data_IF_336324650066
#
_entry.id   IF_336324650066
#
_cell.length_a   1.000
_cell.length_b   1.000
_cell.length_c   1.000
_cell.angle_alpha   90.00
_cell.angle_beta   90.00
_cell.angle_gamma   90.00
#
_symmetry.space_group_name_H-M   'P 1'
#
loop_
_entity.id
_entity.type
_entity.pdbx_description
1 polymer ?
#
# COMPACT_ATOMS: atom_id res chain seq x y z
N UNK A 1 -40.35 15.63 54.04
CA UNK A 1 -40.09 16.85 52.91
C UNK A 1 -39.65 18.44 53.75
N UNK A 2 -38.37 17.88 53.12
CA UNK A 2 -37.35 19.71 53.10
C UNK A 2 -36.75 19.14 51.92
N UNK A 3 -37.22 19.47 50.39
CA UNK A 3 -36.69 20.18 49.68
C UNK A 3 -35.92 21.50 49.23
N UNK A 4 -34.68 21.18 49.85
CA UNK A 4 -33.61 22.75 50.35
C UNK A 4 -33.68 23.44 48.77
N UNK A 5 -34.59 24.68 49.18
CA UNK A 5 -34.17 25.54 48.46
C UNK A 5 -33.35 25.85 48.14
N UNK A 6 -32.75 26.43 46.77
CA UNK A 6 -31.54 26.10 45.74
C UNK A 6 -31.21 27.44 46.09
N UNK A 7 -30.18 28.28 47.12
CA UNK A 7 -29.91 29.06 47.24
C UNK A 7 -29.42 29.52 45.78
N UNK A 8 -30.57 31.16 45.39
CA UNK A 8 -30.68 31.42 44.20
C UNK A 8 -29.17 32.17 43.79
N UNK A 9 -28.29 32.61 44.80
CA UNK A 9 -27.28 33.75 45.15
C UNK A 9 -25.92 32.81 45.37
N UNK A 10 -25.34 31.66 45.26
CA UNK A 10 -24.49 30.93 45.17
C UNK A 10 -23.32 31.58 44.26
N UNK A 11 -21.99 31.73 44.53
CA UNK A 11 -21.11 32.26 43.49
C UNK A 11 -20.72 31.16 42.74
N UNK A 12 -20.76 31.10 41.55
CA UNK A 12 -20.33 30.14 40.41
C UNK A 12 -19.47 30.53 39.11
N UNK A 13 -18.61 29.72 38.74
CA UNK A 13 -17.44 30.03 37.51
C UNK A 13 -17.79 28.83 37.11
N UNK A 14 -17.24 28.96 35.48
CA UNK A 14 -17.12 28.05 34.43
C UNK A 14 -15.57 28.29 34.01
N UNK A 15 -14.64 26.78 33.55
CA UNK A 15 -13.43 27.14 32.89
C UNK A 15 -14.11 28.08 31.73
N UNK A 16 -12.75 28.20 30.49
CA UNK A 16 -12.76 28.71 29.39
C UNK A 16 -13.11 26.69 29.13
N UNK A 17 -13.36 26.65 27.48
CA UNK A 17 -13.50 25.75 26.81
C UNK A 17 -12.34 24.46 26.92
N UNK A 18 -12.73 23.42 27.08
CA UNK A 18 -11.45 22.57 27.09
C UNK A 18 -11.58 21.72 26.00
N UNK A 19 -10.52 22.15 25.18
CA UNK A 19 -10.09 21.75 23.44
C UNK A 19 -9.32 21.16 23.47
N UNK A 20 -9.29 20.14 22.83
CA UNK A 20 -8.05 18.97 22.53
C UNK A 20 -8.26 18.61 20.71
N UNK A 21 -7.28 18.01 20.18
CA UNK A 21 -6.98 17.55 18.90
C UNK A 21 -6.79 16.04 19.11
N UNK A 22 -7.18 15.62 18.02
CA UNK A 22 -6.52 14.02 17.80
C UNK A 22 -6.57 13.45 16.03
N UNK A 23 -5.66 13.14 15.78
CA UNK A 23 -4.86 12.50 14.39
C UNK A 23 -5.00 10.69 14.14
N UNK A 24 -5.51 10.31 13.05
CA UNK A 24 -4.76 9.67 12.67
C UNK A 24 -3.58 9.09 11.55
N UNK A 25 -3.12 8.51 11.63
CA UNK A 25 -1.96 7.55 10.77
C UNK A 25 -2.45 6.98 9.66
N UNK A 26 -2.07 6.93 8.50
CA UNK A 26 -2.78 5.81 7.59
C UNK A 26 -3.94 5.61 7.16
N UNK A 27 -4.90 6.41 7.14
CA UNK A 27 -6.46 6.74 6.67
C UNK A 27 -6.65 8.02 6.87
N UNK A 28 -7.65 8.73 6.12
CA UNK A 28 -8.11 10.03 6.40
C UNK A 28 -8.75 9.81 7.74
N UNK A 29 -9.32 10.89 8.52
CA UNK A 29 -9.66 10.98 9.89
C UNK A 29 -11.16 11.30 9.41
N UNK A 30 -12.42 10.65 10.31
CA UNK A 30 -13.87 11.31 10.29
C UNK A 30 -14.29 11.83 11.37
N UNK A 31 -15.17 12.57 11.34
CA UNK A 31 -16.16 13.13 12.05
C UNK A 31 -16.92 11.91 13.46
N UNK A 32 -16.80 12.55 14.62
CA UNK A 32 -17.23 11.38 15.13
C UNK A 32 -16.80 10.03 15.53
N UNK A 33 -15.40 9.81 14.82
CA UNK A 33 -15.03 8.22 14.98
C UNK A 33 -14.26 8.33 16.20
N UNK A 34 -13.41 9.05 17.07
CA UNK A 34 -13.34 8.58 18.35
C UNK A 34 -13.76 9.44 19.45
N UNK A 35 -14.13 9.01 20.70
CA UNK A 35 -14.79 9.16 21.61
C UNK A 35 -14.13 9.53 22.72
N UNK A 36 -14.30 10.52 23.65
CA UNK A 36 -13.37 10.97 24.42
C UNK A 36 -14.33 11.04 25.71
N UNK A 37 -13.30 11.18 27.25
CA UNK A 37 -13.86 11.59 28.58
C UNK A 37 -13.27 12.84 28.98
N UNK A 38 -13.60 13.17 30.33
CA UNK A 38 -13.23 13.90 30.99
C UNK A 38 -13.53 13.34 32.21
N UNK A 39 -12.73 12.99 33.14
CA UNK A 39 -13.11 12.41 34.60
C UNK A 39 -12.00 12.84 35.92
N UNK A 40 -12.37 12.31 36.98
CA UNK A 40 -11.16 13.10 38.34
C UNK A 40 -10.48 11.98 37.98
N UNK A 41 -9.16 12.74 38.58
CA UNK A 41 -8.21 11.78 38.41
C UNK A 41 -8.46 10.58 39.45
N UNK A 42 -8.50 10.41 40.29
CA UNK A 42 -9.52 9.46 41.45
C UNK A 42 -10.01 8.46 41.20
N UNK A 43 -10.67 8.51 39.50
CA UNK A 43 -12.00 7.60 38.78
C UNK A 43 -12.97 8.19 39.29
N UNK A 44 -13.76 7.09 38.55
CA UNK A 44 -15.49 7.61 38.34
C UNK A 44 -15.36 7.46 37.17
N UNK A 45 -16.68 8.10 36.63
CA UNK A 45 -17.77 7.78 35.50
C UNK A 45 -17.00 9.39 34.60
N UNK A 46 -17.32 9.07 33.86
CA UNK A 46 -16.92 10.78 32.71
C UNK A 46 -17.82 11.80 33.24
N UNK A 47 -17.09 13.06 33.21
CA UNK A 47 -18.29 14.41 33.46
C UNK A 47 -18.47 15.46 32.42
N UNK A 48 -17.49 14.53 31.56
CA UNK A 48 -17.55 15.81 29.97
C UNK A 48 -17.30 14.22 28.82
N UNK A 49 -17.90 14.61 27.45
CA UNK A 49 -17.66 13.49 26.80
C UNK A 49 -17.56 14.09 25.87
N UNK A 50 -17.16 13.94 24.59
CA UNK A 50 -17.01 14.57 23.13
C UNK A 50 -16.66 13.41 22.11
N UNK A 51 -17.36 13.70 20.68
CA UNK A 51 -15.98 13.39 19.63
C UNK A 51 -15.34 14.48 18.64
N UNK A 52 -14.64 13.55 18.13
CA UNK A 52 -13.86 14.54 16.79
C UNK A 52 -14.78 14.99 16.16
N UNK A 53 -14.44 16.16 15.37
CA UNK A 53 -14.69 16.52 14.62
C UNK A 53 -14.14 16.29 12.86
N UNK A 54 -14.34 16.90 12.06
CA UNK A 54 -13.53 15.74 10.65
C UNK A 54 -11.88 17.07 10.79
N UNK A 55 -11.88 17.73 11.49
CA UNK A 55 -10.51 18.73 11.50
C UNK A 55 -9.62 18.01 12.33
N UNK A 56 -10.06 17.11 13.36
CA UNK A 56 -9.62 16.62 14.49
C UNK A 56 -10.01 17.43 15.73
N UNK A 57 -10.43 18.39 15.60
CA UNK A 57 -10.66 19.38 16.83
C UNK A 57 -11.59 18.17 17.74
N UNK A 58 -11.76 18.34 19.43
CA UNK A 58 -12.41 17.43 20.31
C UNK A 58 -12.37 18.84 21.06
N UNK A 59 -13.95 19.53 21.23
CA UNK A 59 -14.50 20.53 22.26
C UNK A 59 -15.52 19.24 23.21
N UNK A 60 -14.60 19.34 24.48
CA UNK A 60 -15.20 18.93 26.04
C UNK A 60 -16.18 19.67 26.49
N UNK A 61 -16.19 21.56 25.77
CA UNK A 61 -17.29 21.86 26.38
C UNK A 61 -16.51 22.60 27.65
N UNK A 62 -17.14 23.03 28.91
CA UNK A 62 -16.52 23.35 30.35
C UNK A 62 -16.64 23.00 31.67
N UNK A 63 -16.06 22.74 32.62
CA UNK A 63 -16.25 22.79 33.71
C UNK A 63 -16.91 23.85 34.54
N UNK A 64 -18.07 23.55 35.46
CA UNK A 64 -18.77 24.22 36.13
C UNK A 64 -18.99 24.14 37.80
N UNK A 65 -18.66 25.04 38.28
CA UNK A 65 -18.50 25.35 40.27
C UNK A 65 -18.98 26.02 40.57
N UNK A 66 -19.08 25.49 41.88
CA UNK A 66 -19.66 26.14 42.68
C UNK A 66 -19.29 25.86 44.05
N UNK A 67 -19.24 27.25 44.96
CA UNK A 67 -18.69 26.52 46.19
C UNK A 67 -19.05 25.76 46.99
N UNK A 68 -19.84 25.40 47.21
CA UNK A 68 -21.08 24.01 47.71
C UNK A 68 -20.15 22.52 46.95
N UNK A 69 -20.08 22.50 45.93
CA UNK A 69 -19.03 21.64 45.09
C UNK A 69 -17.96 21.50 45.23
N UNK A 70 -17.40 22.58 45.19
CA UNK A 70 -15.85 22.87 45.73
C UNK A 70 -15.69 22.26 46.91
N UNK A 71 -16.11 22.32 47.93
CA UNK A 71 -15.78 21.84 49.63
C UNK A 71 -16.75 20.37 49.62
N UNK A 72 -17.36 19.81 48.69
CA UNK A 72 -17.73 18.49 48.89
C UNK A 72 -16.63 17.75 48.05
N UNK A 73 -16.28 18.34 47.06
CA UNK A 73 -15.26 17.57 46.25
C UNK A 73 -13.62 17.65 47.25
N UNK A 74 -13.93 18.58 47.96
CA UNK A 74 -12.35 18.73 49.37
C UNK A 74 -12.47 17.68 50.12
N UNK A 75 -13.94 17.46 50.39
CA UNK A 75 -14.57 16.70 51.79
C UNK A 75 -14.08 15.05 51.67
N UNK A 76 -14.78 15.04 50.12
CA UNK A 76 -14.11 13.72 49.62
C UNK A 76 -12.81 12.77 48.95
N UNK A 77 -12.11 14.07 49.15
CA UNK A 77 -10.91 14.07 48.57
C UNK A 77 -10.33 14.45 47.35
N UNK A 78 -11.26 14.47 46.66
CA UNK A 78 -10.47 15.12 45.08
C UNK A 78 -10.64 16.37 44.74
N UNK A 79 -10.84 17.58 45.61
CA UNK A 79 -10.26 18.37 45.53
C UNK A 79 -9.18 18.51 46.53
N UNK A 80 -8.15 19.80 46.53
CA UNK A 80 -6.80 20.06 47.59
C UNK A 80 -7.73 21.50 47.80
N UNK A 81 -8.18 21.99 48.74
CA UNK A 81 -8.23 23.10 49.40
C UNK A 81 -6.95 24.10 49.68
N UNK A 82 -6.69 24.66 49.51
CA UNK A 82 -5.65 25.74 49.68
C UNK A 82 -5.79 27.03 49.49
N UNK A 83 -4.62 28.07 49.33
CA UNK A 83 -4.46 29.15 49.25
C UNK A 83 -3.59 29.94 47.88
N UNK A 84 -3.86 30.43 47.20
CA UNK A 84 -3.23 30.75 46.20
C UNK A 84 -3.12 32.13 46.12
N UNK A 85 -2.54 32.97 45.75
CA UNK A 85 -2.38 34.66 45.88
C UNK A 85 -3.09 35.40 46.78
N UNK A 86 -2.98 34.56 48.02
CA UNK A 86 -3.59 35.37 49.16
C UNK A 86 -5.05 34.83 49.06
N UNK A 87 -5.53 34.17 48.13
CA UNK A 87 -7.12 34.06 48.92
C UNK A 87 -7.48 32.65 48.62
N UNK A 88 -8.64 31.92 49.23
CA UNK A 88 -9.18 30.64 49.21
C UNK A 88 -8.85 29.99 47.66
N UNK A 89 -8.63 28.79 47.75
CA UNK A 89 -8.78 28.26 46.11
C UNK A 89 -8.84 26.45 46.77
N UNK A 90 -9.58 26.27 45.66
CA UNK A 90 -9.25 24.84 44.93
C UNK A 90 -8.49 24.27 43.97
N UNK A 91 -8.51 22.98 44.14
CA UNK A 91 -6.88 22.38 43.19
C UNK A 91 -8.07 21.38 42.64
N UNK A 92 -8.51 21.21 41.59
CA UNK A 92 -9.17 19.49 40.99
C UNK A 92 -8.39 19.36 39.64
N UNK A 93 -8.33 17.78 39.83
CA UNK A 93 -6.66 16.75 39.01
C UNK A 93 -8.08 16.02 38.24
N UNK A 94 -7.99 16.07 37.07
CA UNK A 94 -8.81 15.38 35.92
C UNK A 94 -7.76 14.53 35.44
N UNK A 95 -8.63 13.48 34.87
CA UNK A 95 -7.84 12.58 33.33
C UNK A 95 -8.46 13.35 32.16
N UNK A 96 -7.76 13.38 31.06
CA UNK A 96 -8.89 13.66 29.78
C UNK A 96 -8.39 12.25 28.96
N UNK A 97 -9.32 11.44 28.57
CA UNK A 97 -9.11 10.17 27.79
C UNK A 97 -9.74 10.09 26.95
N UNK A 98 -8.98 9.01 25.34
CA UNK A 98 -9.70 8.48 24.54
C UNK A 98 -10.34 7.08 25.18
N UNK A 99 -11.14 6.84 24.57
CA UNK A 99 -12.43 5.36 24.64
C UNK A 99 -11.59 4.41 23.93
N UNK A 100 -10.83 3.44 24.24
CA UNK A 100 -9.97 2.85 23.63
C UNK A 100 -11.02 1.58 23.01
N UNK A 101 -12.10 1.04 23.28
CA UNK A 101 -12.84 -0.42 23.58
C UNK A 101 -13.26 -0.77 21.75
N UNK A 102 -12.80 -1.74 21.29
CA UNK A 102 -13.21 -2.09 19.99
C UNK A 102 -12.60 -0.99 18.98
N UNK A 103 -11.85 -0.33 19.05
CA UNK A 103 -10.88 0.24 18.22
C UNK A 103 -9.77 -0.43 17.44
N UNK A 104 -9.21 -1.73 18.08
CA UNK A 104 -7.97 -2.68 17.47
C UNK A 104 -9.01 -3.50 16.74
N UNK A 105 -10.41 -4.17 16.95
CA UNK A 105 -11.20 -4.57 15.90
C UNK A 105 -11.06 -4.21 14.52
N UNK A 106 -11.27 -2.72 14.51
CA UNK A 106 -11.23 -1.99 13.45
C UNK A 106 -9.81 -1.65 12.97
N UNK A 107 -8.81 -2.06 13.15
CA UNK A 107 -7.48 -2.17 12.45
C UNK A 107 -6.56 -0.47 13.19
N UNK A 108 -7.57 -0.09 14.00
CA UNK A 108 -6.80 1.59 15.04
C UNK A 108 -6.27 1.16 16.13
N UNK A 109 -4.88 1.35 16.30
CA UNK A 109 -4.24 1.43 17.76
C UNK A 109 -4.15 3.11 18.24
N UNK A 110 -4.98 2.86 19.20
CA UNK A 110 -5.72 4.05 19.93
C UNK A 110 -4.29 4.80 20.76
N UNK A 111 -4.44 5.71 20.84
CA UNK A 111 -3.33 6.51 22.05
C UNK A 111 -4.18 6.36 23.45
N UNK A 112 -3.40 5.40 24.36
CA UNK A 112 -3.63 4.80 25.94
C UNK A 112 -3.37 5.53 26.92
N UNK A 113 -2.90 6.41 26.67
CA UNK A 113 -1.91 7.71 28.02
C UNK A 113 -3.32 8.68 27.78
N UNK A 114 -3.69 8.93 29.04
CA UNK A 114 -4.35 9.98 29.49
C UNK A 114 -3.54 11.64 29.60
N UNK A 115 -4.38 12.45 29.52
CA UNK A 115 -3.42 13.40 29.76
C UNK A 115 -4.45 14.14 30.75
N UNK A 116 -3.57 14.53 31.74
CA UNK A 116 -3.79 15.33 33.27
C UNK A 116 -4.40 17.39 32.97
N UNK A 117 -5.26 17.11 33.43
CA UNK A 117 -6.01 18.33 33.49
C UNK A 117 -6.07 18.70 35.05
N UNK A 118 -5.32 20.06 35.32
CA UNK A 118 -5.73 21.04 36.61
C UNK A 118 -6.25 21.47 36.05
N UNK A 119 -7.20 21.73 37.25
CA UNK A 119 -8.06 22.98 37.33
C UNK A 119 -7.79 23.75 38.81
N UNK A 120 -8.07 25.10 38.70
CA UNK A 120 -7.64 26.27 39.93
C UNK A 120 -9.24 27.02 39.91
N UNK A 121 -9.49 26.81 41.12
CA UNK A 121 -10.63 27.71 41.19
C UNK A 121 -10.49 28.55 42.28
N UNK A 122 -10.41 29.86 41.98
CA UNK A 122 -9.95 30.71 43.67
C UNK A 122 -11.45 31.68 43.93
N UNK A 123 -11.49 31.73 45.17
CA UNK A 123 -12.72 32.30 45.41
C UNK A 123 -12.51 34.18 45.31
N UNK A 124 -12.33 34.82 44.58
CA UNK A 124 -12.13 36.23 44.03
C UNK A 124 -12.95 37.22 45.27
N UNK A 125 -13.81 37.27 46.22
CA UNK A 125 -14.53 37.71 47.37
C UNK A 125 -15.48 38.25 46.61
N UNK A 126 -16.67 38.70 47.51
CA UNK A 126 -17.84 39.32 46.86
C UNK A 126 -18.73 38.71 46.37
N UNK A 127 -18.89 37.05 46.79
CA UNK A 127 -19.13 36.30 45.97
C UNK A 127 -19.05 35.96 44.30
N UNK A 128 -17.92 35.98 44.20
CA UNK A 128 -17.25 36.28 42.92
C UNK A 128 -16.23 34.51 42.78
N UNK A 129 -16.20 33.33 41.97
CA UNK A 129 -15.23 32.47 41.55
C UNK A 129 -14.55 33.19 40.56
N UNK A 130 -13.57 32.61 40.25
CA UNK A 130 -12.47 32.46 39.05
C UNK A 130 -12.00 31.14 38.54
N UNK A 131 -12.37 30.42 37.61
CA UNK A 131 -11.63 29.29 37.35
C UNK A 131 -10.44 29.51 35.89
N UNK A 132 -9.52 28.68 36.27
CA UNK A 132 -8.48 28.38 35.03
C UNK A 132 -7.82 26.90 35.14
N UNK A 133 -7.21 26.74 34.19
CA UNK A 133 -6.52 24.84 34.18
C UNK A 133 -5.22 25.34 33.05
N UNK A 134 -4.48 24.43 33.56
CA UNK A 134 -3.74 24.08 32.75
C UNK A 134 -3.31 22.43 32.37
N UNK A 135 -3.30 22.00 31.47
CA UNK A 135 -2.87 20.63 30.84
C UNK A 135 -0.95 20.35 31.35
N UNK A 136 -0.27 18.79 31.47
CA UNK A 136 0.41 18.76 31.78
C UNK A 136 1.39 18.74 30.30
N UNK A 137 0.67 18.53 29.75
CA UNK A 137 0.80 18.22 28.04
C UNK A 137 -0.37 18.78 27.01
N UNK A 138 0.10 18.94 25.92
CA UNK A 138 -1.15 19.53 25.19
C UNK A 138 -2.31 18.33 25.16
N UNK A 139 -3.23 19.03 24.67
CA UNK A 139 -4.22 17.66 24.76
C UNK A 139 -4.66 17.12 23.34
N UNK A 140 -3.69 15.91 22.96
CA UNK A 140 -3.78 15.52 21.72
C UNK A 140 -3.59 13.76 22.03
N UNK A 141 -4.04 13.41 21.23
CA UNK A 141 -4.29 11.98 20.39
C UNK A 141 -4.05 11.81 19.25
N UNK A 142 -3.19 10.81 19.12
CA UNK A 142 -2.22 10.10 18.25
C UNK A 142 -2.59 9.06 17.68
N UNK A 143 -3.39 8.52 16.67
CA UNK A 143 -3.58 7.22 16.70
C UNK A 143 -3.04 6.48 15.46
N UNK A 144 -3.11 5.16 15.37
CA UNK A 144 -2.38 4.75 13.96
C UNK A 144 -3.65 3.83 13.77
N UNK A 145 -3.71 3.66 11.90
CA UNK A 145 -4.37 2.78 11.41
C UNK A 145 -3.40 2.17 11.00
N UNK A 146 -4.30 0.15 10.18
CA UNK A 146 -3.45 -0.19 9.47
C UNK A 146 -4.49 -1.49 9.50
N UNK A 147 -3.44 -2.30 7.62
CA UNK A 147 -4.99 -3.21 7.15
C UNK A 147 -4.57 -4.30 8.06
N UNK A 148 -3.62 -4.81 8.70
CA UNK A 148 -2.73 -5.87 8.51
C UNK A 148 -1.53 -6.34 7.99
N UNK A 149 -1.39 -7.91 7.65
CA UNK A 149 -0.62 -7.89 6.30
C UNK A 149 -1.19 -7.22 4.95
N UNK A 150 0.42 -6.88 4.11
CA UNK A 150 0.04 -6.93 2.62
C UNK A 150 -0.70 -8.11 2.48
N UNK A 151 -1.23 -7.64 1.19
CA UNK A 151 -2.43 -8.50 0.45
C UNK A 151 -1.55 -9.10 -0.95
N UNK A 152 -1.20 -10.23 -1.41
CA UNK A 152 -0.17 -10.33 -2.66
C UNK A 152 -1.83 -11.83 -3.63
N UNK A 153 -0.96 -11.02 -4.68
CA UNK A 153 -1.66 -12.22 -5.83
C UNK A 153 -0.74 -12.81 -7.03
N UNK A 154 -0.96 -14.19 -7.52
CA UNK A 154 0.14 -14.47 -8.28
C UNK A 154 -0.10 -14.38 -9.65
N UNK A 155 0.29 -12.95 -10.13
CA UNK A 155 0.47 -13.00 -11.56
C UNK A 155 0.49 -14.04 -12.39
N UNK A 156 -0.25 -14.53 -13.52
CA UNK A 156 0.06 -15.44 -14.85
C UNK A 156 -0.94 -15.05 -16.18
N UNK A 157 -0.44 -15.87 -16.87
CA UNK A 157 -1.06 -15.68 -17.95
C UNK A 157 -1.13 -17.02 -19.35
N UNK A 158 -1.55 -17.14 -20.14
CA UNK A 158 -1.64 -18.06 -21.36
C UNK A 158 -0.89 -17.71 -22.78
N UNK A 159 -0.09 -18.51 -23.24
CA UNK A 159 -0.05 -18.41 -24.77
C UNK A 159 -0.12 -19.75 -25.24
N UNK A 160 -1.53 -19.10 -26.46
CA UNK A 160 -1.69 -20.19 -26.93
C UNK A 160 -1.80 -19.82 -28.64
N UNK A 161 -1.91 -21.32 -29.33
CA UNK A 161 -1.46 -21.44 -30.49
C UNK A 161 -2.57 -21.86 -31.62
N UNK A 162 -3.40 -20.67 -32.44
CA UNK A 162 -4.24 -21.95 -33.32
C UNK A 162 -3.75 -21.90 -34.64
N UNK A 163 -3.77 -23.14 -35.39
CA UNK A 163 -3.14 -23.79 -36.58
C UNK A 163 -4.18 -23.62 -37.20
N UNK A 164 -3.98 -22.72 -38.64
CA UNK A 164 -4.66 -22.60 -39.70
C UNK A 164 -5.04 -23.70 -40.40
N UNK A 165 -5.92 -24.35 -41.40
CA UNK A 165 -5.68 -25.10 -42.22
C UNK A 165 -5.16 -25.59 -43.24
N UNK A 166 -4.32 -26.56 -42.93
CA UNK A 166 -2.85 -26.91 -44.09
C UNK A 166 -2.04 -26.16 -43.09
N UNK A 167 -1.70 -25.58 -42.35
CA UNK A 167 -0.80 -25.19 -41.63
C UNK A 167 -0.21 -26.10 -40.71
N UNK A 168 1.11 -26.10 -40.69
CA UNK A 168 2.03 -27.29 -39.92
C UNK A 168 2.04 -26.47 -38.10
N UNK A 169 1.86 -27.29 -37.22
CA UNK A 169 1.99 -27.01 -35.76
C UNK A 169 3.51 -26.90 -35.62
N UNK A 170 3.68 -25.42 -34.92
CA UNK A 170 4.99 -25.43 -34.71
C UNK A 170 5.50 -25.44 -33.30
N UNK A 171 6.77 -25.98 -32.61
CA UNK A 171 6.69 -25.82 -31.42
C UNK A 171 6.85 -24.50 -30.97
N UNK A 172 6.09 -23.72 -30.04
CA UNK A 172 6.53 -22.39 -29.39
C UNK A 172 7.16 -22.31 -28.29
N UNK A 173 7.27 -23.59 -27.35
CA UNK A 173 8.06 -23.30 -25.87
C UNK A 173 8.95 -22.74 -25.60
N UNK A 174 9.11 -21.56 -25.11
CA UNK A 174 10.27 -21.10 -24.59
C UNK A 174 10.61 -19.93 -25.37
N UNK A 175 10.06 -19.83 -26.77
CA UNK A 175 10.02 -18.90 -28.27
C UNK A 175 9.95 -17.54 -28.03
N UNK A 176 8.72 -17.43 -26.90
CA UNK A 176 8.18 -15.67 -26.39
C UNK A 176 8.80 -15.51 -25.29
N UNK A 177 9.08 -14.50 -25.11
CA UNK A 177 8.85 -13.29 -24.10
C UNK A 177 7.74 -12.28 -23.88
N UNK A 178 7.86 -11.97 -22.81
CA UNK A 178 6.81 -11.53 -22.21
C UNK A 178 7.58 -10.30 -21.39
N UNK A 179 6.90 -9.03 -21.23
CA UNK A 179 7.16 -7.84 -20.33
C UNK A 179 5.65 -7.16 -20.09
N UNK A 180 6.22 -6.89 -18.63
CA UNK A 180 5.01 -6.29 -17.90
C UNK A 180 5.53 -4.88 -17.78
N UNK A 181 4.68 -3.51 -17.61
CA UNK A 181 4.84 -2.06 -17.40
C UNK A 181 3.61 -1.61 -16.75
N UNK A 182 3.85 -0.68 -16.42
CA UNK A 182 2.83 0.38 -15.89
C UNK A 182 3.10 1.43 -15.94
N UNK A 183 2.25 2.94 -16.28
CA UNK A 183 2.86 4.28 -16.09
C UNK A 183 1.79 4.76 -14.72
N UNK A 184 1.93 3.95 -14.15
CA UNK A 184 1.23 3.80 -12.34
C UNK A 184 2.35 4.18 -11.75
N UNK A 185 3.20 4.98 -11.72
CA UNK A 185 4.46 5.06 -10.72
C UNK A 185 4.34 4.72 -9.51
N UNK A 186 2.83 4.58 -8.61
CA UNK A 186 2.42 3.66 -7.86
C UNK A 186 2.42 2.38 -7.21
N UNK A 187 2.20 1.94 -8.47
CA UNK A 187 2.27 0.68 -8.74
C UNK A 187 2.77 -0.35 -8.47
N UNK A 188 2.84 -1.31 -7.11
CA UNK A 188 3.94 -2.11 -7.02
C UNK A 188 4.23 -2.51 -8.68
N UNK A 189 5.60 -3.37 -8.51
CA UNK A 189 5.66 -4.37 -10.08
C UNK A 189 5.75 -6.16 -9.25
N UNK A 190 5.40 -7.19 -10.05
CA UNK A 190 5.44 -8.53 -9.90
C UNK A 190 7.28 -8.68 -9.44
N UNK A 191 7.48 -10.00 -9.09
CA UNK A 191 8.82 -10.38 -9.03
C UNK A 191 9.66 -10.69 -9.86
N UNK A 192 8.98 -10.90 -11.26
CA UNK A 192 9.55 -10.79 -12.82
C UNK A 192 8.53 -9.48 -13.38
N UNK A 193 9.94 -8.65 -14.36
CA UNK A 193 9.08 -8.13 -14.82
C UNK A 193 9.49 -8.75 -16.49
N UNK A 194 9.99 -9.27 -16.90
CA UNK A 194 10.03 -10.79 -17.77
C UNK A 194 9.62 -12.24 -17.79
N UNK A 195 8.96 -12.70 -18.68
CA UNK A 195 8.54 -13.87 -18.71
C UNK A 195 8.46 -14.41 -20.05
N UNK A 196 9.20 -15.70 -19.78
CA UNK A 196 9.27 -16.65 -21.26
C UNK A 196 7.32 -17.46 -20.75
N UNK A 197 6.86 -17.81 -22.44
CA UNK A 197 6.08 -19.26 -22.46
C UNK A 197 6.71 -20.50 -21.50
N UNK A 198 6.49 -21.22 -20.89
CA UNK A 198 6.67 -22.41 -20.75
C UNK A 198 5.81 -23.36 -20.96
N UNK A 199 5.95 -24.94 -20.29
CA UNK A 199 5.26 -26.01 -20.71
C UNK A 199 3.64 -25.31 -20.87
N UNK A 200 3.10 -26.37 -21.65
CA UNK A 200 1.70 -25.57 -21.88
C UNK A 200 1.21 -24.19 -21.93
N UNK A 201 2.20 -23.32 -22.80
CA UNK A 201 1.79 -22.19 -23.51
C UNK A 201 1.73 -21.13 -21.33
N UNK A 202 2.39 -21.85 -20.30
CA UNK A 202 2.20 -20.80 -19.23
C UNK A 202 3.16 -19.59 -19.12
N UNK A 203 2.83 -18.64 -18.59
CA UNK A 203 3.31 -17.46 -18.60
C UNK A 203 3.18 -16.97 -17.16
N UNK A 204 4.77 -16.93 -16.43
CA UNK A 204 4.67 -16.43 -15.00
C UNK A 204 5.10 -15.18 -14.90
N UNK A 205 5.35 -13.94 -14.48
CA UNK A 205 5.39 -13.03 -13.77
C UNK A 205 5.78 -13.05 -11.79
N UNK A 206 5.27 -14.09 -11.60
CA UNK A 206 4.94 -14.52 -10.28
C UNK A 206 4.42 -13.19 -9.29
N UNK A 207 4.82 -13.07 -7.79
CA UNK A 207 3.83 -12.81 -6.98
C UNK A 207 3.89 -11.25 -7.17
N UNK A 208 2.44 -10.22 -7.16
CA UNK A 208 2.26 -8.86 -6.86
C UNK A 208 1.85 -8.90 -5.05
N UNK A 209 3.05 -7.91 -4.50
CA UNK A 209 2.30 -7.31 -3.10
C UNK A 209 1.67 -6.26 -2.88
N UNK A 210 0.25 -6.06 -2.23
CA UNK A 210 -0.24 -5.08 -2.82
C UNK A 210 -0.31 -4.30 -0.51
N UNK A 211 0.17 -2.95 -0.76
CA UNK A 211 0.13 -3.11 1.04
C UNK A 211 -0.79 -1.74 1.19
N UNK A 212 -1.16 -1.37 2.14
CA UNK A 212 -2.09 -0.21 2.62
C UNK A 212 -1.13 1.19 1.97
N UNK A 213 0.74 1.33 2.34
CA UNK A 213 1.16 2.32 1.84
C UNK A 213 0.79 2.26 0.31
N UNK A 214 1.14 1.61 -0.71
CA UNK A 214 1.05 1.41 -1.65
C UNK A 214 -0.83 2.38 -2.33
N UNK A 215 -1.75 1.83 -1.53
CA UNK A 215 -2.87 2.50 -1.94
C UNK A 215 -2.95 3.74 -1.60
N UNK A 216 -2.38 3.97 -0.42
CA UNK A 216 -2.50 5.79 -0.08
C UNK A 216 -1.25 6.87 -1.03
N UNK A 217 -0.21 5.84 -1.25
CA UNK A 217 0.13 6.78 -2.11
C UNK A 217 -0.26 6.81 -3.60
N UNK A 218 -1.18 5.88 -3.93
CA UNK A 218 -2.12 5.89 -5.31
C UNK A 218 -3.44 7.20 -4.82
N UNK A 219 -3.70 6.97 -3.97
CA UNK A 219 -4.91 8.03 -3.65
C UNK A 219 -4.58 9.26 -3.52
N UNK A 220 -3.01 9.53 -3.18
CA UNK A 220 -2.52 10.78 -3.06
C UNK A 220 -2.25 11.23 -4.45
N UNK A 221 -1.95 10.88 -5.05
CA UNK A 221 -1.72 11.04 -6.95
C UNK A 221 -2.65 11.55 -7.37
N UNK A 222 -3.73 10.38 -7.39
CA UNK A 222 -4.84 10.09 -7.92
C UNK A 222 -6.15 10.36 -7.40
N UNK A 223 -6.53 11.74 -6.64
CA UNK A 223 -7.41 11.71 -5.80
C UNK A 223 -9.11 11.79 -6.18
N UNK A 224 -9.57 11.66 -7.78
CA UNK A 224 -10.15 11.67 -8.36
C UNK A 224 -11.04 10.60 -8.62
N UNK A 225 -9.86 9.45 -8.34
CA UNK A 225 -10.23 7.64 -8.70
C UNK A 225 -10.64 7.32 -7.47
N UNK A 226 -10.66 8.09 -6.45
CA UNK A 226 -10.84 7.42 -5.04
C UNK A 226 -12.58 7.40 -4.77
N UNK A 227 -13.12 6.01 -5.51
CA UNK A 227 -14.12 5.14 -4.88
C UNK A 227 -13.99 5.92 -3.48
N UNK A 228 -15.32 7.11 -2.52
CA UNK A 228 -15.37 6.73 -1.38
C UNK A 228 -16.65 6.85 -0.68
N UNK A 229 -17.14 4.83 -0.80
CA UNK A 229 -18.22 4.71 -0.51
C UNK A 229 -17.90 5.09 1.32
N UNK A 230 -18.04 5.68 2.08
CA UNK A 230 -18.10 5.91 3.66
C UNK A 230 -16.81 5.61 3.95
N UNK A 231 -16.24 4.32 4.69
CA UNK A 231 -15.19 4.71 5.15
C UNK A 231 -14.32 3.96 4.26
N UNK A 232 -14.58 3.13 3.31
CA UNK A 232 -13.87 2.37 2.03
C UNK A 232 -13.46 3.66 1.19
N UNK A 233 -12.26 3.05 0.88
CA UNK A 233 -11.35 3.46 -0.47
C UNK A 233 -10.93 2.42 -1.17
N UNK A 234 -10.66 3.08 -2.41
CA UNK A 234 -10.06 2.13 -3.56
C UNK A 234 -9.28 2.50 -4.64
N UNK A 235 -8.47 1.76 -5.11
CA UNK A 235 -7.61 2.23 -6.51
C UNK A 235 -7.69 1.00 -7.30
N UNK A 236 -7.29 1.41 -8.42
CA UNK A 236 -7.31 0.00 -9.62
C UNK A 236 -5.92 0.25 -10.25
N UNK A 237 -5.03 -0.34 -9.67
CA UNK A 237 -3.71 -0.15 -10.54
C UNK A 237 -3.74 -0.96 -11.71
N UNK A 238 -3.07 -0.53 -12.79
CA UNK A 238 -3.35 -1.04 -14.41
C UNK A 238 -1.46 -1.51 -15.21
N UNK A 239 -1.87 -2.79 -15.51
CA UNK A 239 -0.47 -3.15 -16.09
C UNK A 239 -0.58 -3.49 -17.74
N UNK A 240 0.63 -3.38 -18.51
CA UNK A 240 -0.14 -3.56 -19.64
C UNK A 240 1.04 -4.75 -20.00
N UNK A 241 0.84 -6.25 -20.46
CA UNK A 241 1.86 -6.89 -20.93
C UNK A 241 1.99 -7.09 -22.32
N UNK A 242 2.92 -7.00 -22.74
CA UNK A 242 3.78 -7.37 -24.05
C UNK A 242 4.18 -8.33 -24.99
N UNK A 243 4.28 -9.02 -25.91
CA UNK A 243 4.74 -10.13 -26.53
C UNK A 243 5.71 -9.72 -27.15
N UNK A 244 7.22 -10.61 -27.13
CA UNK A 244 8.32 -10.11 -27.97
C UNK A 244 8.43 -11.81 -28.58
N UNK A 245 9.24 -11.56 -29.37
CA UNK A 245 9.61 -12.83 -30.43
C UNK A 245 9.43 -13.03 -31.52
N UNK A 246 9.85 -14.42 -31.99
CA UNK A 246 9.08 -14.80 -33.72
C UNK A 246 9.45 -15.92 -34.10
N UNK A 247 8.64 -16.92 -34.73
CA UNK A 247 8.59 -18.05 -35.43
C UNK A 247 8.57 -17.94 -36.14
N UNK A 248 9.38 -18.82 -37.51
CA UNK A 248 8.85 -19.28 -39.03
C UNK A 248 7.33 -19.68 -38.78
N UNK A 249 7.00 -18.88 -39.44
CA UNK A 249 5.33 -19.79 -39.79
C UNK A 249 4.17 -19.46 -38.67
N UNK A 250 4.53 -18.32 -38.12
CA UNK A 250 3.76 -18.20 -37.01
C UNK A 250 3.13 -16.29 -36.96
N UNK A 251 2.35 -16.08 -36.86
CA UNK A 251 2.27 -14.55 -36.95
C UNK A 251 1.53 -14.53 -35.11
N UNK A 252 2.34 -13.39 -34.54
CA UNK A 252 2.13 -12.97 -33.22
C UNK A 252 0.93 -12.26 -33.06
N UNK A 253 0.38 -12.58 -31.82
CA UNK A 253 -0.70 -11.34 -31.16
C UNK A 253 -0.19 -10.00 -31.18
N UNK A 254 -1.03 -9.59 -31.93
CA UNK A 254 -0.68 -7.70 -32.08
C UNK A 254 -0.98 -6.80 -30.35
N UNK A 255 -1.62 -7.36 -30.00
CA UNK A 255 -2.59 -7.13 -29.12
C UNK A 255 -1.26 -6.66 -27.85
N UNK A 256 -1.36 -5.74 -27.00
CA UNK A 256 -0.84 -5.19 -25.87
C UNK A 256 -2.02 -6.05 -24.79
N UNK A 257 -2.45 -6.79 -24.31
CA UNK A 257 -2.63 -6.96 -23.12
C UNK A 257 -2.81 -6.10 -21.59
N UNK A 258 -4.05 -5.64 -21.24
CA UNK A 258 -4.36 -4.83 -19.65
C UNK A 258 -4.58 -6.06 -18.54
N UNK A 259 -4.31 -5.78 -17.50
CA UNK A 259 -3.96 -6.72 -16.52
C UNK A 259 -4.72 -5.20 -15.58
N UNK A 260 -5.53 -5.34 -14.44
CA UNK A 260 -5.99 -4.58 -13.98
C UNK A 260 -6.49 -4.75 -12.26
N UNK A 261 -5.92 -4.66 -11.13
CA UNK A 261 -5.81 -5.10 -9.62
C UNK A 261 -6.95 -4.57 -9.56
N UNK A 262 -7.93 -4.04 -8.63
CA UNK A 262 -8.59 -3.05 -7.73
C UNK A 262 -8.41 -3.35 -6.11
N UNK A 263 -7.60 -2.72 -5.30
CA UNK A 263 -7.38 -2.82 -3.99
C UNK A 263 -8.38 -1.71 -3.22
N UNK A 264 -8.80 -2.56 -2.44
CA UNK A 264 -9.67 -1.42 -1.55
C UNK A 264 -9.31 -2.03 0.11
N UNK A 265 -9.32 -0.98 0.76
CA UNK A 265 -9.20 -0.80 2.05
C UNK A 265 -10.41 -0.60 2.61
N UNK A 266 -11.56 -1.24 3.55
CA UNK A 266 -12.47 -1.67 4.22
C UNK A 266 -13.03 -0.24 4.97
N UNK A 267 -11.40 0.56 5.45
CA UNK A 267 -11.63 1.70 6.29
C UNK A 267 -11.39 0.25 7.74
N UNK A 268 -12.04 -0.35 8.08
CA UNK A 268 -12.03 -1.12 9.09
C UNK A 268 -10.90 -2.52 9.30
N UNK A 269 -9.84 -2.51 8.81
CA UNK A 269 -8.50 -3.28 9.52
C UNK A 269 -8.03 -3.99 8.11
N UNK A 270 -9.32 -4.21 7.02
CA UNK A 270 -8.88 -4.68 5.79
C UNK A 270 -8.74 -4.21 4.48
N UNK A 271 -7.08 -4.83 4.11
CA UNK A 271 -7.12 -4.65 2.63
C UNK A 271 -7.66 -5.89 1.48
N UNK A 272 -8.34 -5.85 0.45
CA UNK A 272 -8.73 -7.01 -0.25
C UNK A 272 -8.32 -6.12 -1.80
N UNK A 273 -7.50 -7.47 -2.82
CA UNK A 273 -7.17 -7.22 -4.02
C UNK A 273 -7.99 -8.07 -4.64
N UNK A 274 -8.49 -7.71 -6.12
CA UNK A 274 -9.60 -8.53 -6.91
C UNK A 274 -8.87 -7.90 -8.31
N UNK A 275 -8.38 -8.91 -9.15
CA UNK A 275 -8.18 -8.85 -10.80
C UNK A 275 -9.41 -8.79 -11.05
N UNK A 276 -9.67 -8.12 -12.24
CA UNK A 276 -10.85 -7.58 -12.75
C UNK A 276 -10.67 -8.33 -14.47
N UNK A 277 -10.12 -8.59 -14.82
CA UNK A 277 -9.97 -9.56 -15.95
C UNK A 277 -10.25 -10.92 -15.71
N UNK A 278 -10.39 -11.61 -14.73
CA UNK A 278 -9.91 -12.92 -13.89
C UNK A 278 -10.82 -12.68 -12.54
N UNK A 279 -11.99 -12.31 -11.81
CA UNK A 279 -12.06 -12.11 -10.46
C UNK A 279 -12.15 -13.47 -9.57
N UNK A 280 -11.89 -14.60 -10.35
CA UNK A 280 -11.35 -15.56 -9.36
C UNK A 280 -10.24 -16.23 -9.65
N UNK A 281 -9.44 -15.90 -10.61
CA UNK A 281 -7.94 -16.43 -9.93
C UNK A 281 -7.03 -15.67 -11.03
N UNK A 282 -6.00 -14.83 -10.29
CA UNK A 282 -5.14 -14.21 -11.29
C UNK A 282 -4.11 -14.87 -12.27
N UNK A 283 -3.95 -15.92 -12.28
CA UNK A 283 -3.12 -17.49 -12.65
C UNK A 283 -3.97 -17.34 -14.36
N UNK A 284 -4.80 -16.80 -14.55
CA UNK A 284 -5.12 -16.75 -16.30
C UNK A 284 -5.16 -15.04 -16.78
N UNK A 285 -5.12 -13.99 -16.07
CA UNK A 285 -5.15 -13.14 -15.82
C UNK A 285 -5.35 -11.87 -17.62
N UNK A 286 -4.42 -12.70 -18.33
CA UNK A 286 -4.57 -12.66 -19.81
C UNK A 286 -4.18 -13.70 -20.75
N UNK A 287 -4.32 -13.23 -22.52
CA UNK A 287 -4.13 -14.69 -23.20
C UNK A 287 -3.52 -13.93 -24.04
N UNK A 288 -2.50 -14.54 -24.63
CA UNK A 288 -1.61 -14.18 -25.95
C UNK A 288 -2.24 -15.54 -27.20
N UNK A 289 -3.00 -15.04 -28.15
CA UNK A 289 -2.94 -15.98 -29.24
C UNK A 289 -2.36 -15.63 -30.46
N UNK A 290 -1.47 -16.53 -30.96
CA UNK A 290 -0.72 -17.01 -32.08
C UNK A 290 -1.21 -17.47 -33.07
N UNK A 291 -0.76 -17.42 -34.08
CA UNK A 291 -1.31 -18.03 -35.82
C UNK A 291 -0.72 -18.72 -35.99
N UNK A 292 -0.79 -20.23 -36.37
CA UNK A 292 0.36 -20.70 -37.61
C UNK A 292 -0.55 -20.36 -38.61
N UNK A 293 0.24 -20.29 -39.72
CA UNK A 293 -0.11 -19.88 -41.34
C UNK A 293 0.23 -20.78 -42.02
N UNK A 294 -0.12 -21.43 -43.09
CA UNK A 294 0.72 -21.49 -43.99
C UNK A 294 1.39 -20.69 -44.88
N UNK A 295 3.11 -21.27 -44.75
CA UNK A 295 3.64 -20.58 -45.34
C UNK A 295 3.65 -20.75 -47.02
N UNK A 296 3.96 -20.46 -47.65
CA UNK A 296 3.74 -20.76 -49.26
C UNK A 296 5.11 -21.33 -49.79
N UNK A 297 5.27 -22.13 -50.40
CA UNK A 297 6.44 -22.69 -50.52
C UNK A 297 7.36 -22.32 -51.73
N UNK A 298 8.11 -21.13 -51.23
CA UNK A 298 8.83 -20.37 -53.09
C UNK A 298 9.61 -21.06 -53.66
N UNK A 299 9.68 -22.43 -53.37
CA UNK A 299 10.94 -23.91 -54.02
C UNK A 299 10.45 -23.47 -55.52
N UNK A 300 9.21 -22.77 -55.87
CA UNK A 300 8.96 -23.21 -57.51
C UNK A 300 9.59 -22.01 -58.57
N UNK A 301 10.52 -21.35 -58.01
CA UNK A 301 11.06 -20.39 -59.14
C UNK A 301 12.53 -20.95 -59.65
N UNK A 302 13.18 -21.94 -59.32
CA UNK A 302 14.44 -22.78 -60.02
C UNK A 302 13.93 -23.56 -61.08
N UNK A 303 12.50 -23.52 -61.75
CA UNK A 303 12.85 -23.81 -63.18
C UNK A 303 14.02 -23.49 -64.07
N UNK A 304 15.09 -24.07 -64.35
CA UNK A 304 16.57 -23.82 -65.02
C UNK A 304 15.43 -24.55 -66.06
N UNK A 305 15.12 -23.71 -66.83
CA UNK A 305 14.57 -24.17 -68.40
C UNK A 305 15.84 -24.46 -69.31
N UNK A 306 15.52 -25.90 -70.22
CA UNK A 306 16.90 -26.35 -70.94
C UNK A 306 17.01 -25.01 -71.58
N UNK A 307 17.86 -24.70 -71.81
CA UNK A 307 18.34 -23.26 -72.59
C UNK A 307 19.58 -24.62 -74.35
N UNK A 308 18.70 -25.16 -75.34
CA UNK A 308 19.26 -25.38 -76.24
C UNK A 308 20.39 -24.65 -76.72
N UNK A 309 21.63 -24.95 -76.74
CA UNK A 309 22.43 -24.33 -78.13
C UNK A 309 23.87 -24.56 -78.12
N UNK A 310 24.51 -25.75 -78.68
CA UNK A 310 25.82 -26.47 -78.86
C UNK A 310 26.42 -24.96 -79.95
N UNK A 311 27.51 -23.92 -79.74
CA UNK A 311 27.66 -23.32 -81.02
C UNK A 311 29.58 -23.94 -80.19
N UNK A 312 30.30 -23.99 -81.60
CA UNK A 312 31.54 -24.90 -81.46
C UNK A 312 32.84 -23.81 -81.07
N UNK A 313 33.40 -24.32 -80.86
CA UNK A 313 34.96 -24.25 -80.75
C UNK A 313 35.62 -23.28 -81.60
N UNK A 314 36.37 -22.51 -81.60
CA UNK A 314 37.06 -21.41 -82.16
C UNK A 314 38.90 -21.55 -80.96
N UNK A 315 39.74 -22.26 -81.72
CA UNK A 315 41.11 -22.55 -80.67
C UNK A 315 41.76 -21.29 -81.66
N UNK A 316 42.23 -20.62 -80.37
CA UNK A 316 43.62 -19.73 -80.88
C UNK A 316 44.52 -19.45 -79.43
N UNK A 317 45.41 -20.26 -78.86
CA UNK A 317 45.91 -20.08 -77.83
C UNK A 317 47.09 -18.65 -77.69
N UNK A 318 47.03 -17.70 -76.61
CA UNK A 318 48.20 -17.37 -76.22
C UNK A 318 48.43 -17.31 -74.67
N UNK A 319 48.98 -17.39 -74.35
CA UNK A 319 49.29 -17.44 -72.44
C UNK A 319 49.94 -16.12 -72.45
N UNK A 320 49.81 -15.23 -71.08
CA UNK A 320 50.38 -14.58 -70.66
C UNK A 320 50.31 -14.57 -69.19
N UNK A 321 52.08 -14.31 -69.17
CA UNK A 321 52.23 -15.04 -67.48
C UNK A 321 52.73 -13.92 -66.80
N UNK A 322 51.84 -13.42 -65.95
CA UNK A 322 52.18 -12.31 -64.75
C UNK A 322 51.59 -12.64 -63.84
N UNK A 323 52.07 -13.50 -62.69
CA UNK A 323 52.13 -13.66 -61.26
C UNK A 323 52.29 -12.24 -60.62
N UNK A 324 51.49 -12.37 -59.34
CA UNK A 324 51.29 -11.39 -58.41
C UNK A 324 50.39 -12.34 -57.26
N UNK A 325 51.74 -13.24 -56.51
CA UNK A 325 51.07 -13.70 -55.32
C UNK A 325 50.71 -12.62 -54.45
N UNK A 326 49.81 -12.51 -53.71
CA UNK A 326 49.89 -12.31 -51.90
C UNK A 326 49.60 -13.33 -51.02
N UNK A 327 50.03 -13.38 -50.37
CA UNK A 327 50.09 -14.23 -49.31
C UNK A 327 49.06 -14.23 -47.80
N UNK A 328 48.78 -15.24 -47.50
CA UNK A 328 47.93 -15.14 -46.32
C UNK A 328 48.92 -15.43 -45.11
N UNK A 329 48.80 -14.45 -44.05
CA UNK A 329 49.19 -14.79 -42.98
C UNK A 329 48.48 -15.32 -41.79
N UNK A 330 48.82 -16.53 -41.92
CA UNK A 330 48.22 -17.48 -40.61
C UNK A 330 48.57 -17.15 -39.04
N UNK A 331 47.15 -16.97 -38.55
CA UNK A 331 47.71 -18.11 -36.94
C UNK A 331 48.34 -17.16 -35.84
N UNK A 332 48.21 -16.50 -34.64
CA UNK A 332 48.69 -16.24 -33.68
C UNK A 332 48.01 -16.49 -32.42
N UNK A 333 48.43 -17.40 -31.67
CA UNK A 333 48.41 -17.65 -30.04
C UNK A 333 47.11 -16.99 -29.50
N UNK A 334 46.77 -17.75 -28.33
CA UNK A 334 46.28 -17.52 -26.71
C UNK A 334 47.33 -17.23 -25.97
N UNK A 335 46.72 -16.82 -24.77
CA UNK A 335 47.44 -17.39 -23.71
C UNK A 335 46.34 -17.55 -22.33
N UNK A 336 46.94 -18.99 -21.70
CA UNK A 336 46.66 -19.26 -20.88
C UNK A 336 46.68 -17.89 -19.46
N UNK A 337 46.11 -18.28 -18.62
CA UNK A 337 46.54 -17.07 -16.90
C UNK A 337 45.14 -17.95 -16.01
N UNK A 338 45.53 -18.49 -15.39
CA UNK A 338 45.61 -19.45 -14.26
C UNK A 338 44.35 -18.76 -13.63
N UNK A 339 43.61 -19.98 -12.75
CA UNK A 339 42.80 -20.28 -11.73
C UNK A 339 42.91 -19.23 -10.73
N UNK A 340 41.89 -19.07 -9.57
CA UNK A 340 41.56 -18.34 -8.62
C UNK A 340 40.00 -18.72 -8.24
N UNK A 341 39.99 -20.21 -7.26
CA UNK A 341 39.18 -20.14 -6.43
C UNK A 341 38.80 -19.29 -5.30
N UNK A 342 38.14 -19.21 -4.91
CA UNK A 342 37.13 -18.74 -3.54
C UNK A 342 36.12 -19.85 -3.11
N UNK A 343 36.37 -20.88 -2.69
CA UNK A 343 35.27 -21.20 -1.55
C UNK A 343 34.74 -20.52 -0.30
N UNK A 344 33.46 -20.37 -0.85
CA UNK A 344 32.42 -19.91 0.45
C UNK A 344 31.63 -20.91 1.42
N UNK A 345 32.08 -21.32 2.18
CA UNK A 345 31.37 -22.12 3.03
C UNK A 345 30.29 -22.08 3.24
N UNK A 346 29.02 -22.39 3.35
CA UNK A 346 27.74 -22.49 3.86
C UNK A 346 27.41 -23.19 5.04
N UNK A 347 27.41 -22.37 6.43
CA UNK A 347 27.35 -23.13 7.54
C UNK A 347 25.73 -23.35 8.02
N UNK A 348 25.10 -24.09 8.38
CA UNK A 348 23.52 -24.00 8.10
C UNK A 348 23.82 -24.53 9.84
N UNK A 349 23.00 -22.98 10.35
CA UNK A 349 22.44 -23.14 12.08
C UNK A 349 21.53 -23.69 11.94
N UNK A 350 21.48 -25.33 12.25
CA UNK A 350 20.07 -25.79 13.23
C UNK A 350 20.16 -25.35 14.70
N UNK A 351 18.80 -24.57 15.38
CA UNK A 351 18.32 -24.26 16.49
C UNK A 351 17.18 -25.18 16.61
N UNK A 352 17.36 -26.01 17.71
CA UNK A 352 16.04 -26.87 18.28
C UNK A 352 15.21 -25.83 18.80
N UNK A 353 14.08 -25.90 18.81
CA UNK A 353 13.06 -25.53 20.04
C UNK A 353 12.85 -26.52 21.01
N UNK A 354 12.93 -26.13 22.31
CA UNK A 354 12.15 -26.74 23.41
C UNK A 354 11.29 -26.63 24.26
N UNK A 355 9.84 -27.11 23.73
CA UNK A 355 8.59 -26.62 24.51
C UNK A 355 9.17 -26.63 26.32
N UNK A 356 8.90 -25.34 26.77
CA UNK A 356 7.66 -25.56 27.64
C UNK A 356 6.83 -24.49 28.27
#
# INVERSE_FOLDING_TARGET
ENASAANANEASCETDAIVGTVKIDGRPLHAGEFDFGVKYANGGDDLLSAKNEADGTIDFGKLSFTVTSLDELAQNGIAEKTTKDGVPAWIVYYLVHEKTSGLSDVGVTPHTAPVSLVVTVKDEGNGALSASFRTANELRFDNTYSTGEPVTVFLAGTKDLQVEEGASLVDIEGKFRFSISTKDITAPMPESTDAGNGQWGRIEFGFITFSLQDLNKALDVDSDSAEKAGWSRSHVFKYKVTERGSVPGVVNDPETKTVRFKVTDDGKGKLTVVCLESPFTASTAFTFTNRCIVVPDNSANDEIGPGAGDKPLNSNGDADPNAGDVVSPSAGNAPSGTSGGVSVSTTAKTGDATLT
#
